data_IF_891268368979
#
_entry.id   IF_891268368979
#
_cell.length_a   1.000
_cell.length_b   1.000
_cell.length_c   1.000
_cell.angle_alpha   90.00
_cell.angle_beta   90.00
_cell.angle_gamma   90.00
#
_symmetry.space_group_name_H-M   'P 1'
#
loop_
_entity.id
_entity.type
_entity.pdbx_description
1 polymer ?
#
# COMPACT_ATOMS: atom_id res chain seq x y z
N UNK A 1 9.97 -11.11 14.70
CA UNK A 1 10.23 -10.46 13.11
C UNK A 1 9.45 -9.00 13.09
N UNK A 2 10.15 -7.91 12.38
CA UNK A 2 9.66 -6.65 12.36
C UNK A 2 8.70 -6.91 11.05
N UNK A 3 7.65 -6.87 11.37
CA UNK A 3 6.35 -7.00 10.28
C UNK A 3 5.28 -5.77 10.39
N UNK A 4 4.73 -5.15 9.38
CA UNK A 4 3.73 -4.22 9.09
C UNK A 4 2.61 -4.85 9.26
N UNK A 5 1.44 -4.23 10.36
CA UNK A 5 0.18 -4.84 9.93
C UNK A 5 -0.50 -3.93 8.85
N UNK A 6 -1.49 -4.76 8.45
CA UNK A 6 -2.18 -3.89 7.37
C UNK A 6 -2.93 -2.53 8.13
N UNK A 7 -3.58 -2.70 9.16
CA UNK A 7 -3.74 -1.46 9.65
C UNK A 7 -2.81 -0.18 10.11
N UNK A 8 -1.74 -0.28 10.15
CA UNK A 8 -0.42 0.06 10.28
C UNK A 8 -0.62 0.90 8.98
N UNK A 9 -0.54 -0.37 7.72
CA UNK A 9 0.14 0.38 6.41
C UNK A 9 -1.16 1.62 6.09
N UNK A 10 -1.99 0.92 6.05
CA UNK A 10 -3.23 1.76 5.76
C UNK A 10 -3.79 3.16 6.71
N UNK A 11 -3.53 3.06 7.75
CA UNK A 11 -3.17 4.54 8.87
C UNK A 11 -2.29 5.31 8.14
N UNK A 12 -0.99 4.99 7.75
CA UNK A 12 -0.02 5.43 7.25
C UNK A 12 -0.41 6.18 6.19
N UNK A 13 -0.78 5.47 5.44
CA UNK A 13 -1.26 5.95 4.14
C UNK A 13 -2.68 6.85 3.70
N UNK A 14 -3.34 7.03 4.88
CA UNK A 14 -4.93 7.87 4.93
C UNK A 14 -4.36 9.12 5.69
N UNK A 15 -3.03 8.86 7.18
CA UNK A 15 -2.63 9.83 7.52
C UNK A 15 -2.21 10.90 6.63
N UNK A 16 -1.70 11.00 5.30
CA UNK A 16 -1.11 11.46 3.99
C UNK A 16 -2.29 11.91 2.92
N UNK A 17 -3.56 11.06 3.32
CA UNK A 17 -4.61 12.00 2.30
C UNK A 17 -5.12 10.57 1.03
N UNK A 18 -4.01 9.61 1.59
CA UNK A 18 -4.56 8.09 0.23
C UNK A 18 -5.80 8.07 0.77
N UNK A 19 -7.20 8.18 -0.05
CA UNK A 19 -8.34 7.99 0.13
C UNK A 19 -8.35 6.25 -0.37
N UNK A 20 -8.48 4.69 0.59
CA UNK A 20 -8.92 3.99 0.22
C UNK A 20 -10.02 3.09 0.91
N UNK A 21 -10.90 2.66 0.10
CA UNK A 21 -12.22 2.28 0.85
C UNK A 21 -12.14 0.88 0.69
N UNK A 22 -12.47 -0.40 1.32
CA UNK A 22 -12.56 -1.62 1.41
C UNK A 22 -13.44 -2.19 0.35
N UNK A 23 -13.04 -3.03 -0.14
CA UNK A 23 -14.18 -3.96 -0.93
C UNK A 23 -14.31 -5.54 -0.81
N UNK A 24 -14.79 -6.25 -1.49
CA UNK A 24 -14.70 -7.51 -1.56
C UNK A 24 -13.96 -7.88 -2.65
N UNK A 25 -12.74 -8.91 -2.48
CA UNK A 25 -12.31 -10.50 -3.09
C UNK A 25 -13.22 -10.14 -4.93
N UNK A 26 -12.73 -9.36 -5.78
CA UNK A 26 -13.27 -9.86 -6.83
C UNK A 26 -14.56 -8.51 -7.29
N UNK A 27 -14.30 -7.34 -6.37
CA UNK A 27 -15.51 -6.26 -6.86
C UNK A 27 -14.84 -5.75 -8.40
N UNK A 28 -15.48 -5.37 -9.05
CA UNK A 28 -15.26 -4.82 -10.25
C UNK A 28 -14.59 -3.32 -9.88
N UNK A 29 -15.31 -2.69 -9.05
CA UNK A 29 -14.21 -1.40 -8.56
C UNK A 29 -13.05 -1.65 -7.89
N UNK A 30 -12.64 -2.76 -7.20
CA UNK A 30 -11.64 -3.14 -6.56
C UNK A 30 -10.42 -3.09 -7.51
N UNK A 31 -9.42 -1.97 -7.03
CA UNK A 31 -8.48 -1.93 -7.76
C UNK A 31 -6.93 -2.02 -7.30
N UNK A 32 -7.06 -1.86 -6.30
CA UNK A 32 -6.04 -2.73 -5.18
C UNK A 32 -6.05 -3.68 -4.35
N UNK A 33 -5.08 -4.13 -3.96
CA UNK A 33 -4.92 -5.32 -2.68
C UNK A 33 -3.97 -5.54 -2.03
N UNK A 34 -3.81 -6.33 -1.27
CA UNK A 34 -2.58 -6.79 0.24
C UNK A 34 -2.89 -8.14 0.25
N UNK A 35 -2.16 -8.70 0.29
CA UNK A 35 -2.13 -9.78 0.59
C UNK A 35 -1.54 -9.77 2.03
N UNK A 36 -2.11 -10.69 3.36
CA UNK A 36 -1.74 -10.34 4.77
C UNK A 36 -1.23 -12.00 5.08
N UNK A 37 -0.63 -11.92 6.53
CA UNK A 37 -1.14 -12.88 7.78
C UNK A 37 -2.21 -13.09 7.94
N UNK A 38 -2.50 -14.60 8.55
CA UNK A 38 -3.56 -14.24 9.74
C UNK A 38 -3.89 -13.11 11.04
N UNK A 39 -2.30 -13.00 10.96
CA UNK A 39 -2.08 -12.10 11.90
C UNK A 39 -2.13 -10.47 11.46
N UNK A 40 -2.64 -10.29 10.38
CA UNK A 40 -2.54 -9.06 9.42
C UNK A 40 -1.28 -8.58 8.94
N UNK A 41 -0.31 -9.05 9.02
CA UNK A 41 1.27 -8.99 8.67
C UNK A 41 0.69 -8.58 7.10
N UNK A 42 1.41 -7.65 6.55
CA UNK A 42 1.48 -6.94 5.20
C UNK A 42 2.54 -8.44 4.49
N UNK A 43 2.28 -8.86 3.64
CA UNK A 43 3.44 -9.60 2.91
C UNK A 43 3.56 -9.18 1.18
N UNK A 44 2.82 -8.25 0.27
CA UNK A 44 2.72 -8.28 -0.77
C UNK A 44 1.30 -7.13 -1.04
N UNK A 45 1.45 -6.03 -1.43
CA UNK A 45 0.44 -4.89 -2.12
C UNK A 45 0.69 -4.99 -4.00
N UNK A 46 -0.47 -5.16 -4.42
CA UNK A 46 -0.72 -5.17 -5.69
C UNK A 46 -1.68 -3.96 -6.32
N UNK A 47 -1.94 -3.64 -7.25
CA UNK A 47 -2.70 -3.15 -8.22
C UNK A 47 -3.45 -4.06 -9.17
N UNK A 48 -5.11 -4.30 -9.18
CA UNK A 48 -5.78 -5.15 -9.90
C UNK A 48 -6.14 -4.21 -11.38
N UNK A 49 -5.29 -4.35 -12.26
CA UNK A 49 -5.38 -3.53 -13.60
C UNK A 49 -6.31 -4.39 -14.53
N UNK A 50 -6.50 -5.56 -13.64
CA UNK A 50 -7.59 -6.43 -14.71
C UNK A 50 -7.73 -7.02 -13.49
N UNK A 51 -9.33 -7.15 -13.24
CA UNK A 51 -9.52 -7.82 -11.98
C UNK A 51 -9.58 -9.45 -12.16
N UNK A 52 -9.34 -9.95 -13.38
CA UNK A 52 -8.84 -11.08 -13.82
C UNK A 52 -7.17 -11.37 -12.66
N UNK A 53 -6.69 -10.52 -12.23
CA UNK A 53 -5.21 -10.74 -11.84
C UNK A 53 -4.92 -11.23 -10.38
N UNK A 54 -6.10 -10.55 -9.67
CA UNK A 54 -6.78 -10.94 -8.12
C UNK A 54 -6.90 -12.17 -8.09
N UNK A 55 -8.22 -12.96 -8.77
CA UNK A 55 -8.40 -13.65 -9.43
C UNK A 55 -7.58 -15.22 -9.80
N UNK A 56 -7.06 -14.77 -10.85
CA UNK A 56 -6.04 -16.14 -10.99
C UNK A 56 -5.46 -15.91 -10.14
N UNK A 57 -4.13 -14.68 -9.34
CA UNK A 57 -3.43 -15.25 -8.31
C UNK A 57 -4.23 -16.19 -7.22
N UNK A 58 -4.94 -15.33 -7.02
CA UNK A 58 -6.58 -16.43 -5.70
C UNK A 58 -6.62 -18.07 -6.26
N UNK A 59 -7.24 -17.63 -7.55
CA UNK A 59 -6.90 -19.28 -8.18
C UNK A 59 -5.84 -20.18 -8.55
N UNK A 60 -4.69 -19.51 -8.66
CA UNK A 60 -3.09 -20.37 -8.67
C UNK A 60 -2.76 -21.02 -6.88
N UNK A 61 -2.92 -20.08 -6.11
CA UNK A 61 -3.05 -20.94 -4.73
C UNK A 61 -3.71 -22.21 -4.52
N UNK A 62 -4.88 -22.27 -4.78
CA UNK A 62 -5.82 -23.05 -4.94
C UNK A 62 -5.92 -24.20 -5.80
N UNK A 63 -5.26 -24.11 -7.12
CA UNK A 63 -4.58 -25.23 -7.79
C UNK A 63 -3.30 -25.42 -8.30
N UNK A 64 -2.43 -25.46 -7.29
CA UNK A 64 -1.09 -25.55 -7.56
C UNK A 64 -0.82 -26.89 -7.09
N UNK A 65 0.09 -27.01 -8.23
CA UNK A 65 1.10 -28.23 -8.66
C UNK A 65 1.60 -27.85 -7.94
N UNK A 66 2.41 -29.68 -6.88
CA UNK A 66 3.64 -29.06 -6.25
C UNK A 66 4.56 -29.82 -7.29
N UNK A 67 4.46 -29.80 -8.38
CA UNK A 67 5.82 -30.17 -9.69
C UNK A 67 5.70 -29.28 -10.22
N UNK A 68 5.09 -28.00 -10.03
CA UNK A 68 4.93 -26.30 -10.94
C UNK A 68 5.18 -25.66 -9.83
N UNK A 69 7.03 -25.80 -10.34
CA UNK A 69 8.12 -24.70 -10.00
C UNK A 69 7.84 -23.42 -10.64
N UNK A 70 6.93 -22.71 -10.09
CA UNK A 70 7.25 -21.37 -11.41
C UNK A 70 6.71 -20.00 -10.51
N UNK A 71 6.27 -19.79 -8.91
CA UNK A 71 6.11 -19.09 -8.78
C UNK A 71 6.33 -18.41 -7.10
N UNK A 72 7.30 -18.00 -6.74
CA UNK A 72 7.89 -18.24 -5.42
C UNK A 72 7.22 -17.03 -4.24
N UNK A 73 6.34 -16.21 -4.81
CA UNK A 73 4.88 -15.64 -4.31
C UNK A 73 3.62 -16.37 -4.09
N UNK A 74 3.59 -17.73 -4.49
CA UNK A 74 2.47 -18.62 -4.27
C UNK A 74 2.78 -19.33 -3.23
N UNK A 75 4.19 -19.84 -3.00
CA UNK A 75 4.83 -20.15 -2.22
C UNK A 75 4.82 -19.71 -0.51
N UNK A 76 5.14 -18.48 -0.92
CA UNK A 76 4.70 -17.30 0.39
C UNK A 76 3.33 -17.34 0.99
N UNK A 77 2.40 -16.86 -0.29
CA UNK A 77 0.75 -16.77 0.27
C UNK A 77 0.16 -18.26 1.00
N UNK A 78 0.67 -19.54 0.13
CA UNK A 78 0.50 -20.79 0.83
C UNK A 78 1.42 -21.46 1.97
N UNK A 79 2.25 -20.86 1.95
CA UNK A 79 3.28 -21.33 3.60
C UNK A 79 2.87 -20.02 4.78
N UNK A 80 2.35 -18.74 4.28
CA UNK A 80 1.80 -18.00 5.42
C UNK A 80 0.71 -17.83 5.43
N UNK A 81 -0.17 -19.12 4.76
CA UNK A 81 -1.67 -18.54 4.87
C UNK A 81 -2.79 -17.22 4.56
N UNK A 82 -1.78 -16.98 3.74
CA UNK A 82 -2.02 -15.16 3.10
C UNK A 82 -3.91 -15.78 3.12
N UNK A 83 -4.28 -14.25 3.55
CA UNK A 83 -5.86 -13.74 3.00
C UNK A 83 -5.43 -12.40 2.01
N UNK A 84 -6.53 -12.40 1.22
CA UNK A 84 -6.42 -11.11 0.41
C UNK A 84 -7.17 -10.19 0.67
N UNK A 85 -6.76 -8.88 1.30
CA UNK A 85 -7.84 -7.70 1.09
C UNK A 85 -7.70 -6.71 -0.04
N UNK A 86 -8.73 -6.64 -0.44
CA UNK A 86 -9.29 -5.17 -1.48
C UNK A 86 -9.26 -4.41 -1.16
N UNK A 87 -8.92 -3.41 -1.99
CA UNK A 87 -9.63 -1.73 -2.08
C UNK A 87 -9.55 -1.36 -2.90
N UNK A 88 -10.39 -0.19 -2.95
CA UNK A 88 -10.28 0.94 -4.12
C UNK A 88 -9.95 2.10 -3.51
N UNK A 89 -8.60 2.22 -4.71
CA UNK A 89 -8.25 3.87 -4.59
C UNK A 89 -8.99 4.78 -5.21
N UNK A 90 -9.83 5.93 -4.41
CA UNK A 90 -10.09 6.81 -5.06
C UNK A 90 -9.26 8.32 -5.49
N UNK A 91 -8.95 8.78 -4.39
CA UNK A 91 -8.04 9.81 -4.81
C UNK A 91 -7.74 10.61 -3.68
N UNK A 92 -6.00 11.47 -3.72
CA UNK A 92 -5.45 11.71 -2.94
C UNK A 92 -5.89 12.97 -2.43
N UNK A 93 -6.28 13.27 -1.08
CA UNK A 93 -7.15 14.30 -0.26
C UNK A 93 -5.85 15.04 0.13
N UNK A 94 -5.22 16.41 -0.52
CA UNK A 94 -3.91 16.90 -0.26
C UNK A 94 -3.71 17.81 0.74
N UNK A 95 -4.58 17.75 1.70
CA UNK A 95 -4.72 18.17 3.25
C UNK A 95 -3.96 18.10 4.65
N UNK A 96 -4.11 16.61 4.29
CA UNK A 96 -3.49 16.17 5.21
C UNK A 96 -2.01 15.88 5.11
N UNK A 97 -1.60 15.52 3.73
CA UNK A 97 -0.31 15.93 3.79
C UNK A 97 0.36 17.16 3.62
N UNK A 98 -0.25 18.90 3.42
CA UNK A 98 0.00 19.80 3.06
C UNK A 98 0.27 20.24 4.37
N UNK A 99 -0.22 20.24 5.68
CA UNK A 99 -0.28 19.84 6.79
C UNK A 99 0.96 19.69 7.27
N UNK A 100 1.24 18.89 6.79
CA UNK A 100 2.54 17.94 7.81
C UNK A 100 3.87 18.55 6.68
N UNK A 101 3.57 18.82 5.40
CA UNK A 101 4.86 19.39 4.46
C UNK A 101 5.39 21.03 5.45
N UNK A 102 4.40 21.60 6.02
CA UNK A 102 4.98 22.54 6.80
C UNK A 102 6.27 22.50 7.37
N UNK A 103 6.86 21.37 8.10
CA UNK A 103 7.77 21.48 8.92
C UNK A 103 8.77 20.62 7.89
N UNK A 104 8.64 20.51 6.77
CA UNK A 104 9.73 19.59 5.76
C UNK A 104 10.39 20.75 4.43
N UNK A 105 11.55 20.51 4.77
CA UNK A 105 12.34 21.49 3.26
C UNK A 105 13.29 20.73 2.37
N UNK A 106 13.57 21.47 1.34
CA UNK A 106 13.68 20.74 0.36
C UNK A 106 12.96 20.69 -1.03
N UNK A 107 13.47 20.25 -1.96
CA UNK A 107 13.27 20.57 -3.64
C UNK A 107 12.51 19.61 -4.13
N UNK A 108 12.27 18.14 -2.92
CA UNK A 108 11.65 16.83 -3.56
C UNK A 108 10.07 17.48 -2.36
N UNK A 109 10.06 17.87 -2.03
CA UNK A 109 9.03 18.47 -0.55
C UNK A 109 8.18 19.53 -1.06
N UNK A 110 9.06 20.41 -1.82
CA UNK A 110 8.62 21.61 -2.68
C UNK A 110 7.32 21.09 -4.15
N UNK A 111 7.99 20.32 -4.56
CA UNK A 111 7.64 19.12 -5.94
C UNK A 111 6.35 18.81 -5.35
N UNK A 112 6.28 17.80 -4.58
CA UNK A 112 5.05 16.89 -3.42
C UNK A 112 4.11 18.69 -3.23
N UNK A 113 4.55 19.47 -2.91
CA UNK A 113 3.47 20.41 -2.82
C UNK A 113 2.49 21.19 -4.13
N UNK A 114 3.95 21.28 -5.02
CA UNK A 114 3.19 21.50 -6.26
C UNK A 114 2.52 20.60 -6.63
N UNK A 115 2.65 19.38 -7.04
CA UNK A 115 1.69 18.31 -7.66
C UNK A 115 0.51 18.19 -6.66
N UNK A 116 0.29 18.16 -5.10
CA UNK A 116 -0.58 18.06 -4.55
C UNK A 116 -1.42 19.45 -4.63
N UNK A 117 -0.83 20.45 -5.24
CA UNK A 117 -2.29 21.36 -5.30
C UNK A 117 -2.45 21.66 -7.26
N UNK A 118 -1.65 20.53 -7.80
CA UNK A 118 -1.88 20.86 -9.20
C UNK A 118 -3.08 19.91 -9.98
N UNK A 119 -3.68 20.02 -10.86
CA UNK A 119 -5.10 19.09 -10.95
C UNK A 119 -4.71 17.65 -11.98
N UNK A 120 -2.84 17.58 -11.83
CA UNK A 120 -2.61 16.25 -11.82
C UNK A 120 -3.21 15.13 -11.65
N UNK A 121 -4.28 14.30 -11.72
CA UNK A 121 -4.58 12.87 -11.27
C UNK A 121 -3.18 12.15 -10.51
N UNK A 122 -3.88 11.77 -9.38
CA UNK A 122 -3.31 10.57 -8.91
C UNK A 122 -3.85 9.13 -9.41
N UNK A 123 -2.98 8.21 -9.52
CA UNK A 123 -3.48 6.88 -10.32
C UNK A 123 -3.69 5.89 -9.21
N UNK A 124 -4.32 4.74 -9.40
CA UNK A 124 -3.68 3.49 -8.65
C UNK A 124 -2.53 2.71 -8.33
N UNK A 125 -1.88 2.90 -9.65
CA UNK A 125 -0.33 2.74 -10.00
C UNK A 125 0.61 3.71 -8.98
N UNK A 126 0.32 4.73 -8.63
CA UNK A 126 0.98 5.38 -7.55
C UNK A 126 0.72 5.55 -6.35
N UNK A 127 -0.72 5.36 -5.83
CA UNK A 127 -1.17 4.55 -4.69
C UNK A 127 -0.61 3.31 -4.26
N UNK A 128 -0.40 2.21 -5.38
CA UNK A 128 0.40 0.88 -5.25
C UNK A 128 1.74 1.34 -4.90
N UNK A 129 2.75 2.20 -5.52
CA UNK A 129 4.07 2.81 -5.26
C UNK A 129 4.07 3.60 -3.57
N UNK A 130 3.12 4.66 -3.41
CA UNK A 130 3.26 4.97 -2.02
C UNK A 130 3.04 3.67 -1.12
N UNK A 131 2.08 2.99 -1.01
CA UNK A 131 1.79 1.79 0.13
C UNK A 131 3.41 0.96 -0.24
N UNK A 132 3.82 0.48 -1.22
CA UNK A 132 4.78 -0.37 -1.22
C UNK A 132 6.25 0.62 -0.47
N UNK A 133 6.25 2.00 -0.53
CA UNK A 133 7.25 2.66 -0.24
C UNK A 133 7.39 2.97 1.10
N UNK A 134 6.10 3.03 1.66
CA UNK A 134 5.63 2.70 3.36
C UNK A 134 6.24 1.90 4.08
N UNK A 135 5.74 0.46 3.39
CA UNK A 135 6.68 -0.48 4.19
C UNK A 135 7.91 -0.45 4.18
N UNK A 136 8.74 -0.13 3.01
CA UNK A 136 9.83 -0.27 2.04
C UNK A 136 10.30 0.88 3.37
N UNK A 137 10.05 1.85 3.70
CA UNK A 137 10.69 3.52 4.37
C UNK A 137 10.59 3.43 6.01
N UNK A 138 9.39 2.19 5.91
CA UNK A 138 9.28 1.98 7.75
C UNK A 138 10.27 0.84 8.15
N UNK A 139 11.37 0.12 7.28
CA UNK A 139 12.09 -0.96 7.62
C UNK A 139 11.09 -2.14 7.56
N UNK A 140 10.17 -2.24 6.93
CA UNK A 140 9.21 -3.76 6.97
C UNK A 140 9.54 -4.24 5.46
N UNK A 141 10.26 -5.26 4.97
CA UNK A 141 10.39 -6.11 3.76
C UNK A 141 9.20 -6.51 3.60
N UNK A 142 8.62 -6.23 2.21
CA UNK A 142 7.31 -6.95 1.29
C UNK A 142 7.71 -7.87 0.45
N UNK A 143 7.22 -8.88 0.30
CA UNK A 143 7.64 -9.66 -1.12
C UNK A 143 7.21 -9.03 -2.37
N UNK A 144 7.49 -8.31 -2.80
CA UNK A 144 7.24 -7.17 -3.97
C UNK A 144 7.60 -7.57 -5.04
N UNK A 145 7.44 -7.50 -6.19
CA UNK A 145 8.04 -7.41 -7.76
C UNK A 145 9.55 -6.68 -7.88
N UNK A 146 10.32 -7.22 -8.52
CA UNK A 146 11.28 -6.07 -8.92
C UNK A 146 11.23 -4.82 -9.17
N UNK A 147 10.24 -5.19 -10.54
CA UNK A 147 9.67 -4.09 -11.08
C UNK A 147 8.98 -3.41 -10.43
N UNK A 148 8.56 -3.06 -9.65
CA UNK A 148 7.25 -2.67 -8.69
C UNK A 148 8.62 -1.18 -7.94
N UNK A 149 9.54 -1.05 -8.30
CA UNK A 149 10.65 -0.37 -8.03
C UNK A 149 10.36 -0.09 -6.48
N UNK A 150 10.73 -1.17 -5.62
CA UNK A 150 10.35 -1.85 -3.93
C UNK A 150 12.47 -0.87 -3.43
N UNK A 151 13.11 -0.53 -3.93
CA UNK A 151 14.47 -0.61 -3.72
C UNK A 151 15.01 0.48 -4.58
N UNK A 152 14.47 0.94 -6.05
CA UNK A 152 15.36 1.37 -7.08
C UNK A 152 14.44 2.53 -7.34
N UNK A 153 14.32 3.82 -6.19
CA UNK A 153 13.65 4.72 -7.05
C UNK A 153 14.41 5.90 -6.41
N UNK A 154 14.90 6.76 -7.10
CA UNK A 154 15.35 8.31 -6.96
C UNK A 154 14.70 9.06 -5.88
N UNK A 155 15.36 8.88 -4.56
CA UNK A 155 15.14 9.79 -3.55
C UNK A 155 14.18 11.27 -4.34
N UNK A 156 13.01 11.49 -3.96
CA UNK A 156 12.53 12.50 -4.55
C UNK A 156 11.38 12.40 -6.06
N UNK A 157 10.77 11.08 -5.76
CA UNK A 157 9.97 11.21 -6.74
C UNK A 157 8.03 11.59 -6.08
N UNK A 158 7.77 11.88 -6.77
CA UNK A 158 5.96 12.50 -5.47
C UNK A 158 5.68 11.39 -4.61
N UNK A 159 5.55 10.02 -5.01
CA UNK A 159 5.13 8.83 -4.40
C UNK A 159 6.33 8.48 -3.65
N UNK A 160 7.44 8.61 -3.41
CA UNK A 160 8.43 8.15 -2.65
C UNK A 160 8.10 9.42 -1.33
N UNK A 161 8.26 10.30 -1.89
CA UNK A 161 8.38 11.80 -0.93
C UNK A 161 7.00 11.67 -0.04
N UNK A 162 5.74 11.17 -0.60
CA UNK A 162 4.83 11.08 -0.17
C UNK A 162 4.75 10.09 0.82
N UNK A 163 5.27 8.94 0.17
CA UNK A 163 5.42 7.80 1.46
C UNK A 163 6.21 8.20 2.69
N UNK A 164 7.17 8.59 2.65
CA UNK A 164 8.19 8.91 3.37
C UNK A 164 7.37 10.17 4.79
N UNK A 165 6.52 11.24 4.10
CA UNK A 165 5.83 11.83 5.25
C UNK A 165 4.92 11.11 6.10
N UNK A 166 4.40 9.93 5.23
CA UNK A 166 3.02 8.60 5.87
C UNK A 166 4.28 7.80 7.05
N UNK A 167 5.04 7.58 6.66
CA UNK A 167 6.12 6.71 7.76
C UNK A 167 6.57 7.70 9.12
N UNK A 168 7.07 9.37 8.32
CA UNK A 168 7.28 10.17 9.59
C UNK A 168 6.03 10.27 10.94
N UNK A 169 4.98 10.23 9.85
CA UNK A 169 3.57 10.65 10.66
C UNK A 169 3.30 9.56 11.28
N UNK A 170 3.63 8.02 11.31
CA UNK A 170 3.17 6.95 11.59
C UNK A 170 4.11 6.65 12.85
N UNK A 171 5.68 6.85 12.38
CA UNK A 171 6.55 6.87 13.65
C UNK A 171 6.41 8.06 14.67
N UNK A 172 5.70 8.78 14.46
CA UNK A 172 5.85 10.34 15.51
C UNK A 172 4.18 9.53 16.66
N UNK A 173 3.48 8.88 15.86
CA UNK A 173 2.51 8.50 16.61
C UNK A 173 2.71 7.94 18.04
N UNK A 174 2.45 7.78 19.14
CA UNK A 174 2.52 7.06 20.40
C UNK A 174 2.04 5.80 20.67
N UNK A 175 2.32 4.63 20.88
CA UNK A 175 2.14 3.47 20.66
C UNK A 175 0.61 3.24 20.95
N UNK A 176 -0.54 3.39 19.70
CA UNK A 176 -1.67 3.07 20.17
C UNK A 176 -3.06 3.22 18.80
N UNK A 177 -2.84 2.08 19.04
CA UNK A 177 -3.71 1.53 17.61
C UNK A 177 -5.13 2.56 17.29
N UNK A 178 -5.19 3.57 16.50
CA UNK A 178 -6.41 3.97 16.08
C UNK A 178 -6.56 2.51 14.51
N UNK A 179 -8.11 1.94 15.18
CA UNK A 179 -8.21 0.78 13.78
C UNK A 179 -9.33 1.96 13.05
N UNK A 180 -8.55 2.34 12.56
CA UNK A 180 -9.11 2.80 10.68
C UNK A 180 -9.80 1.78 9.96
N UNK A 181 -9.53 0.52 9.73
CA UNK A 181 -10.71 -0.67 9.61
C UNK A 181 -11.62 -0.57 9.38
N UNK A 182 -12.17 -0.66 11.03
CA UNK A 182 -13.11 -0.26 11.55
C UNK A 182 -13.67 1.02 11.48
N UNK A 183 -13.36 1.64 11.30
CA UNK A 183 -13.82 3.21 10.67
C UNK A 183 -14.56 3.22 9.39
N UNK A 184 -13.50 2.53 8.56
CA UNK A 184 -13.71 2.30 6.77
C UNK A 184 -15.04 1.32 6.78
N UNK A 185 -15.32 0.58 7.88
CA UNK A 185 -16.17 -0.65 7.51
C UNK A 185 -17.37 -0.26 8.08
N UNK A 186 -18.21 0.84 8.52
CA UNK A 186 -18.69 1.90 9.25
C UNK A 186 -19.75 2.92 8.56
N UNK A 187 -19.66 3.04 7.48
CA UNK A 187 -19.91 4.14 6.39
C UNK A 187 -20.81 3.36 5.20
#
# INVERSE_FOLDING_TARGET
MLTLTLSNLVNAAVGVGLRLEPRSVGDRDANLYVWCTPEDEVLYVGKSSNHRRAIDEHGFVRRYDPQSVNVGFVMLQRRQRATCMAFRFVEVDPRPALTFLEQWEGRSFTRLQEDLNSATPWTEADAELVLIRIAVLAGFPIANSTGSGQWESSFGTRTNTLAALAVDQFLALPDGEVDVLQQLAGD
#
